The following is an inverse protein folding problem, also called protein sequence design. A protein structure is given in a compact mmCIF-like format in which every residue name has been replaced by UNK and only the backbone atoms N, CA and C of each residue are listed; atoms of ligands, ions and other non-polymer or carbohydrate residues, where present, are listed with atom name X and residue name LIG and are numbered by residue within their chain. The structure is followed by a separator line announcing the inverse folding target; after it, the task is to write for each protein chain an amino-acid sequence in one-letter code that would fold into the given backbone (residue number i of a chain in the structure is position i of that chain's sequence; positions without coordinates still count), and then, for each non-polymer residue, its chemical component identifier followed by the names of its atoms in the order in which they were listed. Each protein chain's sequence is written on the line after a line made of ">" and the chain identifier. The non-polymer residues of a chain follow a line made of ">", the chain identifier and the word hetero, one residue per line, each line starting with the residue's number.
data_IF_232856738006
#
_entry.id   IF_232856738006
#
_cell.length_a   1.000
_cell.length_b   1.000
_cell.length_c   1.000
_cell.angle_alpha   90.00
_cell.angle_beta   90.00
_cell.angle_gamma   90.00
#
_symmetry.space_group_name_H-M   'P 1'
#
loop_
_entity.id
_entity.type
_entity.pdbx_description
1 polymer ?
#
# COMPACT_ATOMS: atom_id res chain seq x y z
N UNK A 1 -61.42 48.03 -12.32
CA UNK A 1 -60.09 47.92 -12.50
C UNK A 1 -58.95 47.04 -11.38
N UNK A 2 -58.45 45.79 -12.14
CA UNK A 2 -58.17 44.74 -11.26
C UNK A 2 -56.49 44.37 -10.79
N UNK A 3 -56.38 45.51 -9.88
CA UNK A 3 -54.58 45.42 -9.53
C UNK A 3 -53.97 44.06 -8.82
N UNK A 4 -53.17 43.46 -9.77
CA UNK A 4 -52.89 41.97 -9.37
C UNK A 4 -51.37 42.24 -7.98
N UNK A 5 -51.91 41.12 -7.33
CA UNK A 5 -50.96 40.79 -6.06
C UNK A 5 -49.64 39.74 -7.04
N UNK A 6 -48.16 40.20 -6.77
CA UNK A 6 -47.79 39.21 -6.78
C UNK A 6 -46.25 39.29 -6.01
N UNK A 7 -46.33 38.29 -5.33
CA UNK A 7 -44.55 38.46 -4.53
C UNK A 7 -43.49 38.27 -4.61
N UNK A 8 -42.61 39.67 -4.10
CA UNK A 8 -40.86 38.82 -4.20
C UNK A 8 -40.26 37.67 -3.79
N UNK A 9 -39.70 37.18 -4.53
CA UNK A 9 -39.74 35.97 -4.47
C UNK A 9 -38.03 36.51 -3.74
N UNK A 10 -37.73 35.80 -2.76
CA UNK A 10 -36.42 36.15 -2.18
C UNK A 10 -35.43 34.26 -2.80
N UNK A 11 -34.61 34.81 -2.90
CA UNK A 11 -33.69 33.54 -3.32
C UNK A 11 -32.31 33.48 -2.52
N UNK A 12 -32.59 32.52 -1.70
CA UNK A 12 -31.80 31.84 -1.37
C UNK A 12 -30.87 31.54 -1.76
N UNK A 13 -29.48 32.13 -2.09
CA UNK A 13 -27.97 31.39 -2.72
C UNK A 13 -27.45 30.89 -1.78
N UNK A 14 -28.11 29.32 -1.91
CA UNK A 14 -27.01 28.25 -1.40
C UNK A 14 -25.31 28.88 -2.30
N UNK A 15 -24.70 28.65 -0.93
CA UNK A 15 -23.60 28.77 -1.60
C UNK A 15 -22.88 27.45 -1.44
N UNK A 16 -22.55 26.78 -2.14
CA UNK A 16 -22.04 25.52 -2.05
C UNK A 16 -20.38 26.06 -1.75
N UNK A 17 -20.33 25.82 -0.01
CA UNK A 17 -18.76 25.56 0.10
C UNK A 17 -17.93 24.99 -0.76
N UNK A 18 -17.41 24.78 -1.61
CA UNK A 18 -16.54 23.66 -1.49
C UNK A 18 -15.31 23.16 -0.41
N UNK A 19 -15.36 22.83 0.18
CA UNK A 19 -14.61 22.52 1.48
C UNK A 19 -13.43 21.69 0.34
N UNK A 20 -12.60 22.27 0.55
CA UNK A 20 -10.97 21.67 -0.13
C UNK A 20 -10.71 20.72 1.36
N UNK A 21 -10.57 19.05 0.41
CA UNK A 21 -10.65 18.49 0.88
C UNK A 21 -8.59 18.21 1.28
N UNK A 22 -9.04 17.47 2.37
CA UNK A 22 -6.92 17.26 3.15
C UNK A 22 -6.10 17.08 2.47
N UNK A 23 -4.28 17.76 2.53
CA UNK A 23 -3.91 17.42 1.81
C UNK A 23 -2.33 17.01 2.36
N UNK A 24 -2.01 15.68 1.98
CA UNK A 24 -0.88 14.97 3.07
C UNK A 24 -1.54 14.20 4.37
N UNK A 25 -1.85 12.85 4.64
CA UNK A 25 -2.67 12.34 5.70
C UNK A 25 -1.33 11.54 6.83
N UNK A 26 -0.96 11.78 7.79
CA UNK A 26 -0.26 11.26 8.43
C UNK A 26 -0.66 10.03 9.53
N UNK A 27 -0.04 8.98 9.36
CA UNK A 27 -0.67 7.78 9.75
C UNK A 27 0.20 7.30 10.99
N UNK A 28 -0.13 6.54 12.12
CA UNK A 28 0.96 5.87 13.19
C UNK A 28 0.03 4.39 12.48
N UNK A 29 1.66 3.95 12.63
CA UNK A 29 1.10 2.11 12.44
C UNK A 29 1.97 1.35 13.18
N UNK A 30 1.00 1.06 14.66
CA UNK A 30 1.40 0.51 15.45
C UNK A 30 1.68 -0.79 15.27
N UNK A 31 2.76 -1.34 15.44
CA UNK A 31 3.02 -3.19 15.80
C UNK A 31 3.28 -3.64 16.59
N UNK A 32 2.86 -4.68 17.44
CA UNK A 32 3.57 -5.30 18.19
C UNK A 32 5.60 -5.05 18.53
N UNK A 33 5.83 -4.78 17.30
CA UNK A 33 7.42 -4.45 17.60
C UNK A 33 7.61 -3.11 18.28
N UNK A 34 6.95 -2.32 17.58
CA UNK A 34 6.71 -0.37 18.06
C UNK A 34 6.06 0.41 16.85
N UNK A 35 6.30 1.81 16.82
CA UNK A 35 4.99 2.22 16.08
C UNK A 35 5.92 2.94 14.96
N UNK A 36 5.78 2.93 13.79
CA UNK A 36 5.94 3.14 12.21
C UNK A 36 4.81 4.41 12.03
N UNK A 37 5.71 5.80 11.79
CA UNK A 37 4.87 6.42 11.23
C UNK A 37 4.80 7.03 9.83
N UNK A 38 3.98 7.24 9.02
CA UNK A 38 4.31 7.31 7.57
C UNK A 38 3.41 8.39 7.05
N UNK A 39 4.12 9.54 6.43
CA UNK A 39 3.45 10.15 5.45
C UNK A 39 3.03 9.99 4.22
N UNK A 40 1.31 10.03 3.92
CA UNK A 40 0.90 9.53 2.63
C UNK A 40 0.92 10.30 1.42
N UNK A 41 0.96 10.23 0.16
CA UNK A 41 1.07 10.86 -1.28
C UNK A 41 -0.29 11.12 -1.58
N UNK A 42 -0.90 11.76 -0.75
CA UNK A 42 -2.76 11.98 -1.07
C UNK A 42 -2.49 12.40 -2.58
N UNK A 43 -1.61 13.73 -2.61
CA UNK A 43 -1.95 14.52 -4.02
C UNK A 43 -1.85 13.47 -5.52
N UNK A 44 -0.56 13.03 -5.19
CA UNK A 44 0.39 12.24 -6.33
C UNK A 44 -0.58 10.84 -6.37
N UNK A 45 -0.75 9.96 -5.61
CA UNK A 45 -1.41 9.00 -5.28
C UNK A 45 -2.66 8.59 -4.90
N UNK A 46 -3.29 9.82 -4.87
CA UNK A 46 -5.24 9.54 -4.84
C UNK A 46 -5.97 8.67 -4.16
N UNK A 47 -5.67 7.50 -5.18
CA UNK A 47 -6.95 6.60 -5.08
C UNK A 47 -6.38 5.64 -4.69
N UNK A 48 -4.97 5.28 -4.40
CA UNK A 48 -4.22 4.32 -3.75
C UNK A 48 -4.25 4.66 -2.31
N UNK A 49 -3.83 6.27 -2.00
CA UNK A 49 -3.90 6.15 -0.58
C UNK A 49 -5.55 6.51 -0.29
N UNK A 50 -6.53 6.72 -0.90
CA UNK A 50 -7.95 6.54 -0.45
C UNK A 50 -8.51 5.05 -0.01
N UNK A 51 -7.95 4.09 -1.04
CA UNK A 51 -8.14 2.58 -0.61
C UNK A 51 -7.18 2.08 0.89
N UNK A 52 -6.24 2.85 1.07
CA UNK A 52 -4.96 1.92 2.00
C UNK A 52 -6.34 2.73 3.67
N UNK A 53 -6.51 4.48 2.95
CA UNK A 53 -7.46 4.79 4.45
C UNK A 53 -8.70 4.14 4.63
N UNK A 54 -9.63 3.74 3.73
CA UNK A 54 -10.58 2.97 3.48
C UNK A 54 -10.46 1.23 4.39
N UNK A 55 -9.25 0.72 4.38
CA UNK A 55 -9.11 -0.49 5.38
C UNK A 55 -8.86 -0.09 6.56
N UNK A 56 -8.32 1.38 6.95
CA UNK A 56 -7.97 1.99 8.23
C UNK A 56 -9.12 2.35 8.86
N UNK A 57 -10.29 2.94 8.02
CA UNK A 57 -11.64 3.31 8.77
C UNK A 57 -12.57 2.52 9.14
N UNK A 58 -12.15 1.32 8.97
CA UNK A 58 -12.98 0.37 9.12
C UNK A 58 -12.42 -0.90 10.14
N UNK A 59 -11.17 -0.67 10.03
CA UNK A 59 -10.19 -1.70 11.45
C UNK A 59 -9.67 -2.71 10.47
N UNK A 60 -9.93 -2.90 9.26
CA UNK A 60 -9.54 -4.09 8.62
C UNK A 60 -8.22 -4.57 8.90
N UNK A 61 -7.11 -3.36 9.15
CA UNK A 61 -6.10 -3.72 9.64
C UNK A 61 -5.55 -4.32 10.91
N UNK A 62 -6.56 -4.22 11.48
CA UNK A 62 -6.31 -4.73 12.98
C UNK A 62 -6.36 -5.83 13.36
N UNK A 63 -5.27 -6.90 13.76
CA UNK A 63 -4.77 -8.02 14.01
C UNK A 63 -4.20 -8.96 12.73
N UNK A 64 -4.49 -7.88 12.03
CA UNK A 64 -3.50 -8.39 10.66
C UNK A 64 -1.67 -8.48 11.18
N UNK A 65 -1.12 -9.54 10.38
CA UNK A 65 0.17 -9.63 10.43
C UNK A 65 1.26 -9.11 9.47
N UNK A 66 2.26 -8.71 9.99
CA UNK A 66 3.41 -9.13 8.67
C UNK A 66 4.03 -10.21 8.40
N UNK A 67 2.95 -10.92 7.12
CA UNK A 67 3.24 -12.50 6.69
C UNK A 67 3.87 -12.20 5.70
N UNK A 68 5.12 -11.50 5.60
CA UNK A 68 6.50 -11.67 4.61
C UNK A 68 7.60 -10.30 5.09
N UNK A 69 8.59 -10.85 4.98
CA UNK A 69 9.96 -10.33 4.93
C UNK A 69 10.95 -11.01 4.27
N UNK A 70 11.57 -9.86 3.57
CA UNK A 70 13.08 -10.59 2.57
C UNK A 70 13.79 -9.79 2.77
N UNK A 71 15.04 -10.43 3.52
CA UNK A 71 16.34 -9.24 3.80
C UNK A 71 16.92 -8.14 2.66
N UNK A 72 16.77 -7.14 2.91
CA UNK A 72 17.99 -5.99 1.72
C UNK A 72 16.43 -5.90 0.82
N UNK A 73 15.23 -5.91 1.21
CA UNK A 73 14.17 -5.82 0.01
C UNK A 73 12.76 -5.43 0.58
N UNK A 74 12.17 -6.39 1.27
CA UNK A 74 10.98 -5.71 2.09
C UNK A 74 10.42 -6.14 2.89
N UNK A 75 9.37 -5.70 4.03
CA UNK A 75 8.71 -6.01 4.78
C UNK A 75 6.81 -5.76 4.44
N UNK A 76 6.28 -6.63 4.34
CA UNK A 76 5.15 -6.81 3.72
C UNK A 76 3.81 -7.40 4.80
N UNK A 77 2.58 -6.55 4.90
CA UNK A 77 1.50 -6.43 5.35
C UNK A 77 0.32 -6.63 5.19
N UNK A 78 -0.97 -6.17 5.98
CA UNK A 78 -1.92 -6.16 5.55
C UNK A 78 -2.46 -6.65 4.50
N UNK A 79 -2.26 -8.57 4.35
CA UNK A 79 -3.08 -9.31 3.59
C UNK A 79 -3.78 -10.60 5.02
N UNK A 80 -3.49 -10.67 5.94
CA UNK A 80 -3.91 -11.59 6.99
C UNK A 80 -3.86 -11.53 8.07
N UNK A 81 -4.88 -12.10 8.76
CA UNK A 81 -4.48 -12.28 9.96
C UNK A 81 -4.24 -13.92 10.47
N UNK A 82 -4.38 -13.79 11.65
CA UNK A 82 -3.47 -15.02 12.35
C UNK A 82 -4.90 -15.78 13.17
N UNK A 83 -5.55 -16.97 13.04
CA UNK A 83 -6.07 -17.69 13.83
C UNK A 83 -5.76 -18.52 14.86
N UNK A 84 -4.84 -19.04 15.26
CA UNK A 84 -4.17 -19.85 16.02
C UNK A 84 -3.90 -21.00 15.35
N UNK A 85 -3.82 -21.27 13.93
CA UNK A 85 -3.64 -22.38 13.32
C UNK A 85 -2.71 -21.71 11.75
N UNK A 86 -3.41 -21.14 11.46
CA UNK A 86 -3.02 -20.88 9.70
C UNK A 86 -3.47 -18.42 9.93
N UNK A 87 -2.98 -18.22 8.81
CA UNK A 87 -2.95 -16.94 8.48
C UNK A 87 -4.72 -17.46 7.37
N UNK A 88 -5.45 -16.21 7.53
CA UNK A 88 -6.79 -16.79 6.94
C UNK A 88 -6.42 -14.87 6.07
N UNK A 89 -6.92 -14.62 5.07
CA UNK A 89 -6.91 -13.45 4.10
C UNK A 89 -8.39 -12.51 4.43
N UNK A 90 -8.00 -11.58 4.77
CA UNK A 90 -8.88 -10.17 4.87
C UNK A 90 -9.61 -10.20 3.87
N UNK A 91 -11.11 -9.83 4.01
CA UNK A 91 -11.74 -9.08 3.40
C UNK A 91 -11.60 -8.09 1.98
N UNK A 92 -10.66 -8.40 0.98
CA UNK A 92 -10.69 -6.91 0.42
C UNK A 92 -11.77 -6.50 -0.21
N UNK A 93 -11.64 -5.01 -0.56
CA UNK A 93 -12.37 -4.21 -1.30
C UNK A 93 -12.02 -4.14 -2.68
N UNK A 94 -12.78 -3.42 -3.49
CA UNK A 94 -12.19 -3.71 -5.10
C UNK A 94 -10.73 -3.32 -5.29
N UNK A 95 -10.55 -3.62 -6.50
CA UNK A 95 -8.90 -3.32 -6.78
C UNK A 95 -8.95 -1.61 -7.16
N UNK A 96 -7.49 -1.28 -7.13
CA UNK A 96 -7.18 0.19 -7.42
C UNK A 96 -6.34 0.27 -8.57
N UNK A 97 -6.74 1.55 -9.39
CA UNK A 97 -5.49 1.43 -10.82
C UNK A 97 -4.13 1.86 -10.22
N UNK A 98 -3.27 1.61 -10.91
CA UNK A 98 -2.18 1.62 -10.37
C UNK A 98 -1.46 3.34 -10.99
N UNK A 99 -0.65 3.41 -9.65
CA UNK A 99 -0.38 5.40 -9.57
C UNK A 99 1.86 5.04 -9.42
N UNK A 100 2.22 4.71 -10.62
CA UNK A 100 3.48 4.39 -9.87
C UNK A 100 4.46 5.36 -10.59
N UNK A 101 3.83 6.72 -9.54
CA UNK A 101 4.78 7.72 -9.78
C UNK A 101 5.75 8.13 -9.05
N UNK A 102 6.01 7.65 -8.13
CA UNK A 102 7.21 7.79 -7.02
C UNK A 102 7.94 6.23 -7.22
N UNK A 103 9.53 6.61 -6.95
CA UNK A 103 10.26 5.77 -7.05
C UNK A 103 10.31 4.84 -5.71
N UNK A 104 10.65 3.50 -5.73
CA UNK A 104 10.84 2.13 -4.57
C UNK A 104 11.58 2.39 -4.30
N UNK A 105 12.00 3.35 -2.95
CA UNK A 105 13.59 4.17 -2.47
C UNK A 105 13.57 3.20 -1.11
N UNK A 106 14.17 3.18 -0.26
CA UNK A 106 14.46 2.91 1.13
C UNK A 106 13.55 3.65 1.87
N UNK A 107 12.77 3.21 2.61
CA UNK A 107 11.75 3.96 3.70
C UNK A 107 10.27 4.43 3.18
N UNK A 108 10.15 4.02 1.49
CA UNK A 108 8.58 4.46 1.15
C UNK A 108 7.68 2.98 1.46
N UNK A 109 6.55 3.01 1.63
CA UNK A 109 5.20 2.54 1.82
C UNK A 109 4.84 2.04 -0.01
N UNK A 110 4.75 0.90 -0.42
CA UNK A 110 4.10 0.47 -1.60
C UNK A 110 3.30 -0.35 -1.93
N UNK A 111 1.73 -0.58 -2.92
CA UNK A 111 0.97 -1.37 -2.65
C UNK A 111 1.68 -2.57 -3.26
N UNK A 112 1.24 -3.98 -3.10
CA UNK A 112 1.38 -5.14 -3.07
C UNK A 112 0.24 -5.39 -4.11
N UNK A 113 1.03 -6.07 -5.29
CA UNK A 113 -0.21 -6.29 -6.61
C UNK A 113 0.20 -8.05 -6.70
N UNK A 114 -0.82 -8.78 -7.72
CA UNK A 114 -0.54 -10.05 -8.43
C UNK A 114 -0.11 -9.65 -9.48
N UNK A 115 1.01 -10.21 -9.47
CA UNK A 115 2.01 -10.73 -11.16
C UNK A 115 1.33 -10.64 -12.34
N UNK A 116 1.77 -9.70 -13.15
CA UNK A 116 1.68 -9.77 -14.67
C UNK A 116 0.25 -8.78 -14.88
N UNK A 117 -0.42 -8.03 -13.55
CA UNK A 117 -1.78 -7.30 -13.20
C UNK A 117 -1.16 -6.21 -12.90
N UNK A 118 -1.05 -5.07 -13.49
CA UNK A 118 -0.41 -3.62 -12.79
C UNK A 118 -2.04 -3.28 -11.77
N UNK A 119 -3.29 -2.99 -12.17
CA UNK A 119 -4.31 -2.56 -11.72
C UNK A 119 -4.81 -3.82 -10.64
N UNK A 120 -4.66 -4.56 -9.77
CA UNK A 120 -4.81 -5.35 -8.86
C UNK A 120 -4.47 -5.19 -7.25
N UNK A 121 -3.72 -4.18 -7.13
CA UNK A 121 -3.85 -3.83 -5.45
C UNK A 121 -4.83 -3.95 -5.00
N UNK A 122 -5.11 -4.09 -3.89
CA UNK A 122 -6.51 -4.33 -2.57
C UNK A 122 -5.91 -3.55 -1.40
N UNK A 123 -5.80 -4.75 -0.81
CA UNK A 123 -5.44 -4.74 0.90
C UNK A 123 -3.85 -4.88 1.42
N UNK A 124 -2.69 -5.40 1.04
CA UNK A 124 -1.79 -5.25 1.03
C UNK A 124 -0.34 -4.75 0.76
N UNK A 125 0.51 -4.21 1.46
CA UNK A 125 1.28 -2.78 1.19
C UNK A 125 2.32 -3.68 1.83
N UNK A 126 3.49 -2.86 1.34
CA UNK A 126 5.02 -3.39 1.85
C UNK A 126 5.57 -2.09 1.71
N UNK A 127 6.37 -1.86 2.94
CA UNK A 127 7.31 -1.28 3.28
C UNK A 127 8.68 -1.69 2.46
N UNK A 128 9.53 -0.83 1.49
CA UNK A 128 10.70 -0.92 1.18
C UNK A 128 11.99 -0.36 2.32
N UNK A 129 12.88 -1.50 2.28
CA UNK A 129 13.96 -1.65 3.36
C UNK A 129 15.37 -1.23 2.72
N UNK A 130 15.30 -1.24 1.23
CA UNK A 130 16.50 -0.91 0.50
C UNK A 130 15.98 -0.18 -0.39
N UNK A 131 16.92 0.29 -1.57
CA UNK A 131 16.70 0.82 -2.90
C UNK A 131 16.43 -0.22 -3.65
N UNK A 132 15.02 -0.34 -4.35
CA UNK A 132 14.25 -1.94 -5.23
C UNK A 132 13.95 -0.52 -6.65
N UNK A 133 13.95 0.31 -6.73
CA UNK A 133 13.42 1.01 -7.93
C UNK A 133 14.63 0.70 -9.19
N UNK A 134 15.41 0.32 -8.94
CA UNK A 134 15.56 -0.79 -10.48
C UNK A 134 14.82 -1.82 -10.31
N UNK A 135 14.18 -2.48 -9.89
CA UNK A 135 13.28 -3.94 -10.20
C UNK A 135 11.80 -3.12 -10.31
N UNK A 136 11.30 -2.76 -8.63
CA UNK A 136 9.87 -2.20 -8.25
C UNK A 136 9.21 -1.56 -9.63
N UNK A 137 10.48 -0.25 -9.88
CA UNK A 137 9.62 0.95 -10.52
C UNK A 137 9.52 0.52 -11.83
N UNK A 138 9.70 -0.86 -12.77
CA UNK A 138 10.15 -0.73 -14.11
C UNK A 138 8.73 -2.49 -14.00
N UNK A 139 8.80 -3.51 -13.34
CA UNK A 139 8.34 -4.64 -13.35
C UNK A 139 6.88 -4.25 -13.10
N UNK A 140 6.22 -5.11 -13.65
CA UNK A 140 3.97 -5.74 -13.48
C UNK A 140 3.68 -3.95 -13.55
N UNK A 141 4.31 -2.99 -14.48
CA UNK A 141 3.84 -1.35 -14.88
C UNK A 141 4.31 -0.31 -13.72
N UNK A 142 5.11 -1.07 -12.74
CA UNK A 142 5.32 0.12 -11.51
C UNK A 142 4.77 -0.41 -10.71
N UNK A 143 5.40 -0.66 -9.01
CA UNK A 143 4.82 -0.74 -7.91
C UNK A 143 4.42 1.03 -7.45
N UNK A 144 3.06 1.32 -7.28
CA UNK A 144 2.82 2.56 -6.48
C UNK A 144 3.45 2.34 -5.29
N UNK A 145 4.39 3.53 -4.94
CA UNK A 145 4.89 4.08 -3.61
C UNK A 145 3.94 4.89 -3.17
N UNK A 146 3.45 5.34 -2.12
CA UNK A 146 1.65 6.17 -1.92
C UNK A 146 1.73 6.93 -0.27
N UNK A 147 3.44 6.21 0.04
CA UNK A 147 3.70 7.24 0.93
C UNK A 147 5.02 7.17 1.76
N UNK A 148 6.07 7.74 2.56
CA UNK A 148 7.04 7.40 3.64
C UNK A 148 7.25 7.25 4.82
N UNK A 149 8.11 6.88 4.97
CA UNK A 149 8.21 6.64 6.95
C UNK A 149 9.30 7.65 7.26
N UNK A 150 8.41 8.74 8.31
CA UNK A 150 8.74 9.98 8.86
C UNK A 150 9.47 9.66 9.96
N UNK A 151 9.37 8.33 10.60
CA UNK A 151 9.75 8.07 11.88
C UNK A 151 9.47 6.27 12.46
N UNK A 152 10.17 5.99 12.92
CA UNK A 152 10.30 4.55 13.12
C UNK A 152 10.59 3.78 12.06
N UNK A 153 11.91 3.87 11.18
CA UNK A 153 12.45 3.03 10.29
C UNK A 153 13.26 2.12 10.74
N UNK A 154 13.81 2.05 12.18
CA UNK A 154 14.77 1.26 12.92
C UNK A 154 13.62 0.26 13.32
N UNK A 155 12.24 0.59 13.34
CA UNK A 155 11.24 -0.89 13.57
C UNK A 155 11.33 -1.57 12.62
N UNK A 156 11.25 -0.90 10.93
CA UNK A 156 10.88 -1.66 10.21
C UNK A 156 12.30 -2.63 9.74
N UNK A 157 13.24 -1.91 9.77
CA UNK A 157 14.85 -2.71 9.82
C UNK A 157 14.76 -3.52 11.12
N UNK A 158 14.35 -3.34 12.43
CA UNK A 158 13.92 -4.31 13.30
C UNK A 158 13.06 -5.83 12.86
N UNK A 159 11.99 -5.72 12.09
CA UNK A 159 11.03 -6.79 12.20
C UNK A 159 12.04 -7.10 10.78
N UNK A 160 12.98 -6.70 9.67
CA UNK A 160 13.53 -7.59 8.50
C UNK A 160 14.17 -7.94 9.19
N UNK A 161 14.66 -8.01 10.33
CA UNK A 161 16.16 -8.39 11.30
C UNK A 161 15.81 -9.60 11.80
N UNK A 162 14.82 -9.93 11.69
CA UNK A 162 14.34 -11.15 12.63
C UNK A 162 13.86 -12.19 11.78
N UNK A 163 14.58 -13.54 12.33
CA UNK A 163 14.38 -14.95 11.79
C UNK A 163 12.86 -15.17 11.52
N UNK A 164 13.37 -15.99 10.05
CA UNK A 164 11.84 -15.67 9.57
C UNK A 164 11.60 -17.34 9.35
N UNK A 165 10.15 -17.53 9.34
CA UNK A 165 9.28 -19.39 9.01
C UNK A 165 8.61 -19.03 7.36
N UNK A 166 9.41 -19.67 6.45
CA UNK A 166 8.57 -19.49 4.77
C UNK A 166 8.01 -18.10 5.01
N UNK A 167 9.41 -17.10 4.96
CA UNK A 167 9.48 -15.15 4.50
C UNK A 167 8.75 -14.86 5.53
N UNK A 168 7.60 -15.66 6.79
CA UNK A 168 7.13 -14.52 7.91
C UNK A 168 7.55 -14.38 9.01
N UNK A 169 8.44 -12.83 9.18
CA UNK A 169 9.39 -12.64 10.34
C UNK A 169 8.72 -13.09 11.67
N UNK A 170 9.64 -13.68 12.94
CA UNK A 170 9.05 -14.56 13.79
C UNK A 170 9.79 -13.54 14.96
N UNK A 171 8.95 -12.90 16.26
CA UNK A 171 9.65 -12.94 17.59
C UNK A 171 9.39 -13.93 18.58
N UNK A 172 11.07 -13.60 18.80
CA UNK A 172 11.39 -14.44 19.74
C UNK A 172 11.53 -16.62 19.49
N UNK A 173 11.71 -16.65 18.20
CA UNK A 173 10.73 -17.81 17.65
C UNK A 173 12.70 -18.78 17.06
N UNK A 174 12.94 -20.06 17.41
CA UNK A 174 14.30 -20.85 16.58
C UNK A 174 13.50 -21.47 15.62
N UNK A 175 14.24 -21.17 14.62
CA UNK A 175 13.93 -21.10 13.21
C UNK A 175 13.80 -22.40 12.85
N UNK A 176 14.43 -23.80 13.98
CA UNK A 176 14.38 -25.16 13.66
C UNK A 176 12.80 -25.02 14.32
N UNK A 177 11.97 -24.62 14.58
CA UNK A 177 10.73 -24.32 15.11
C UNK A 177 9.58 -24.55 13.83
N UNK A 178 10.18 -24.20 12.91
CA UNK A 178 9.61 -23.65 11.60
C UNK A 178 7.90 -24.99 11.33
N UNK A 179 8.65 -26.26 11.76
CA UNK A 179 7.29 -27.51 11.99
C UNK A 179 6.28 -27.34 12.93
N UNK A 180 6.40 -26.76 13.84
CA UNK A 180 5.18 -26.18 14.60
C UNK A 180 4.23 -24.80 14.45
N UNK A 181 3.01 -24.78 14.43
CA UNK A 181 2.51 -23.74 14.40
C UNK A 181 2.52 -22.48 15.15
N UNK A 182 3.13 -21.49 14.76
CA UNK A 182 3.93 -20.42 15.86
C UNK A 182 2.34 -20.14 16.73
N UNK A 183 3.22 -19.33 17.54
CA UNK A 183 2.14 -18.85 18.73
C UNK A 183 1.82 -17.11 18.17
N UNK A 184 0.65 -16.57 18.46
CA UNK A 184 0.37 -15.18 18.38
C UNK A 184 1.36 -14.19 18.61
N UNK A 185 1.99 -14.41 19.95
CA UNK A 185 3.22 -14.07 20.65
C UNK A 185 4.56 -14.09 19.50
N UNK A 186 4.85 -14.70 18.69
CA UNK A 186 5.59 -15.09 17.99
C UNK A 186 5.32 -13.73 16.82
N UNK A 187 4.54 -13.42 16.33
CA UNK A 187 4.10 -12.62 14.79
C UNK A 187 4.36 -11.40 15.44
N UNK A 188 4.45 -10.51 14.04
CA UNK A 188 4.49 -9.54 14.08
C UNK A 188 3.06 -8.78 13.60
N UNK A 189 2.28 -8.48 14.87
CA UNK A 189 0.92 -8.23 14.63
C UNK A 189 0.53 -6.55 14.29
N UNK A 190 -0.17 -6.41 13.45
CA UNK A 190 -0.80 -4.81 12.99
C UNK A 190 -1.47 -4.49 14.74
N UNK A 191 -1.12 -3.51 15.61
CA UNK A 191 -2.57 -3.10 16.82
C UNK A 191 -3.37 -2.48 16.10
N UNK A 192 -3.00 -1.31 15.72
CA UNK A 192 -3.51 -0.05 15.53
C UNK A 192 -3.32 0.69 14.03
N UNK A 193 -3.92 1.35 13.47
CA UNK A 193 -3.08 2.20 12.38
C UNK A 193 -4.21 3.36 12.96
N UNK A 194 -3.58 4.38 13.28
CA UNK A 194 -4.29 6.05 13.57
C UNK A 194 -4.00 7.24 12.74
N UNK A 195 -4.55 7.97 12.10
CA UNK A 195 -4.59 8.93 11.23
C UNK A 195 -4.09 10.53 12.67
N UNK A 196 -3.10 10.76 12.69
CA UNK A 196 -2.60 11.52 13.19
C UNK A 196 -2.24 13.30 13.22
N UNK A 197 -2.06 13.51 12.07
CA UNK A 197 -2.33 14.43 11.32
C UNK A 197 -3.13 14.87 10.16
N UNK A 198 -4.13 15.42 9.43
CA UNK A 198 -4.36 15.81 8.47
C UNK A 198 -4.30 17.17 7.82
N UNK A 199 -3.64 18.51 8.24
CA UNK A 199 -2.99 19.29 8.16
C UNK A 199 -2.60 19.19 6.31
N UNK A 200 -3.10 19.98 5.89
CA UNK A 200 -3.29 20.70 4.52
C UNK A 200 -1.67 20.63 3.46
N UNK A 201 -0.61 20.67 3.45
CA UNK A 201 0.57 20.10 3.04
C UNK A 201 1.64 19.23 3.85
N UNK A 202 1.75 17.90 4.45
CA UNK A 202 2.77 17.46 4.75
C UNK A 202 3.59 16.86 3.91
N UNK A 203 2.90 16.51 2.44
CA UNK A 203 3.87 15.78 1.77
C UNK A 203 5.15 17.34 1.27
N UNK A 204 5.03 18.41 0.87
CA UNK A 204 5.29 19.06 0.50
C UNK A 204 6.96 18.87 1.10
N UNK A 205 7.01 18.59 2.56
CA UNK A 205 8.12 18.72 3.11
C UNK A 205 9.01 17.66 3.50
N UNK A 206 8.38 16.38 3.02
CA UNK A 206 8.73 14.91 2.38
C UNK A 206 9.92 14.86 1.13
N UNK A 207 11.07 14.61 1.35
CA UNK A 207 11.93 14.14 0.12
C UNK A 207 11.23 12.99 -0.75
N UNK A 208 10.96 13.38 -1.80
CA UNK A 208 10.62 12.36 -2.70
C UNK A 208 11.20 11.89 -4.24
N UNK A 209 11.44 10.97 -4.34
CA UNK A 209 12.12 10.16 -5.71
C UNK A 209 11.17 9.63 -6.49
N UNK A 210 11.15 10.73 -7.32
CA UNK A 210 9.97 10.33 -8.90
C UNK A 210 10.83 9.39 -9.53
N UNK A 211 9.91 8.41 -10.04
CA UNK A 211 10.05 6.70 -10.43
C UNK A 211 11.22 7.00 -11.64
N UNK A 212 11.57 5.97 -11.77
CA UNK A 212 12.60 5.67 -12.87
C UNK A 212 12.11 5.03 -14.25
N UNK A 213 10.62 4.57 -14.30
CA UNK A 213 10.38 4.18 -14.83
C UNK A 213 9.86 5.18 -16.35
N UNK A 214 10.45 4.70 -17.57
CA UNK A 214 10.04 6.03 -18.77
C UNK A 214 8.31 6.58 -18.69
N UNK A 215 8.28 7.70 -19.22
CA UNK A 215 6.80 7.61 -19.51
C UNK A 215 6.39 7.17 -20.39
N UNK A 216 5.16 6.62 -19.80
CA UNK A 216 4.06 5.67 -21.40
C UNK A 216 3.93 6.68 -22.62
N UNK A 217 4.77 6.49 -23.47
CA UNK A 217 4.37 7.16 -24.44
C UNK A 217 3.08 6.32 -25.24
N UNK A 218 1.75 7.17 -24.96
CA UNK A 218 0.85 6.24 -25.27
C UNK A 218 0.92 6.70 -26.72
N UNK A 219 1.11 5.47 -27.87
CA UNK A 219 1.19 5.70 -29.60
C UNK A 219 0.22 6.63 -30.01
N UNK A 220 0.00 7.67 -30.42
CA UNK A 220 -0.80 8.35 -31.17
C UNK A 220 -0.98 7.18 -32.36
N UNK A 221 -2.44 6.61 -32.68
CA UNK A 221 -3.02 5.80 -33.57
C UNK A 221 -2.70 6.03 -34.75
N UNK A 222 -1.71 5.62 -35.51
CA UNK A 222 -1.09 5.44 -36.89
C UNK A 222 -1.05 4.10 -37.18
N UNK A 223 -2.55 4.24 -38.36
CA UNK A 223 -2.28 2.58 -38.84
C UNK A 223 -0.85 2.01 -39.23
N UNK A 224 -0.28 1.23 -39.88
CA UNK A 224 0.70 0.62 -40.77
C UNK A 224 1.03 -0.86 -39.82
N UNK A 225 0.95 -1.73 -40.37
CA UNK A 225 1.67 -3.65 -40.38
C UNK A 225 2.87 -3.41 -39.70
N UNK A 226 2.98 -4.53 -39.23
CA UNK A 226 3.88 -5.41 -38.98
C UNK A 226 5.46 -5.53 -39.29
N UNK A 227 6.24 -6.13 -38.07
CA UNK A 227 7.00 -7.44 -37.75
C UNK A 227 7.66 -7.40 -36.70
N UNK A 228 7.99 -8.23 -35.94
CA UNK A 228 8.50 -9.20 -36.33
C UNK A 228 9.45 -9.62 -34.93
N UNK A 229 9.39 -10.56 -33.66
CA UNK A 229 10.51 -11.28 -33.28
C UNK A 229 11.13 -10.14 -32.00
N UNK A 230 10.85 -11.88 -30.74
CA UNK A 230 11.87 -12.05 -29.96
C UNK A 230 12.39 -11.39 -28.59
N UNK A 231 11.83 -11.78 -27.57
CA UNK A 231 13.25 -12.45 -26.65
C UNK A 231 13.09 -12.56 -25.33
N UNK A 232 12.76 -13.83 -24.46
CA UNK A 232 12.49 -13.89 -23.17
C UNK A 232 13.08 -12.52 -22.46
N UNK A 233 12.52 -12.08 -21.34
CA UNK A 233 12.86 -12.31 -19.84
C UNK A 233 12.13 -12.87 -18.64
N UNK A 234 13.26 -13.07 -17.20
CA UNK A 234 12.74 -14.37 -16.68
C UNK A 234 11.17 -14.06 -15.94
N UNK A 235 10.45 -15.24 -15.75
CA UNK A 235 9.64 -14.58 -14.95
C UNK A 235 10.41 -15.39 -13.16
N UNK A 236 10.33 -14.44 -12.46
CA UNK A 236 10.19 -14.81 -10.80
C UNK A 236 8.54 -14.34 -10.36
N UNK A 237 7.82 -14.84 -10.88
CA UNK A 237 6.79 -15.53 -9.89
C UNK A 237 6.75 -15.19 -8.52
N UNK A 238 5.94 -13.63 -8.13
CA UNK A 238 5.63 -13.54 -6.57
C UNK A 238 4.03 -14.65 -6.35
N UNK A 239 4.54 -16.39 -6.33
CA UNK A 239 3.72 -16.89 -5.90
C UNK A 239 3.98 -18.02 -4.48
N UNK A 240 3.08 -17.29 -3.71
CA UNK A 240 2.94 -18.11 -2.50
C UNK A 240 1.98 -17.51 -1.66
N UNK A 241 0.53 -17.81 -1.29
CA UNK A 241 -0.03 -18.96 -0.53
C UNK A 241 -1.08 -18.85 -1.22
N UNK A 242 -1.26 -20.41 -2.14
CA UNK A 242 -2.57 -20.52 -2.45
C UNK A 242 -2.76 -22.30 -2.98
N UNK A 243 -2.00 -22.97 -1.97
CA UNK A 243 -1.72 -24.61 -1.95
C UNK A 243 -1.29 -25.09 -0.83
N UNK A 244 -2.85 -25.22 0.17
CA UNK A 244 -1.98 -25.65 1.51
C UNK A 244 -3.90 -24.94 1.91
N UNK A 245 -4.89 -25.15 2.04
CA UNK A 245 -6.04 -26.25 2.31
C UNK A 245 -6.60 -26.86 1.76
N UNK A 246 -6.50 -28.34 1.28
CA UNK A 246 -7.86 -28.80 0.96
C UNK A 246 -7.68 -30.26 1.42
N UNK A 247 -8.73 -30.22 2.83
CA UNK A 247 -9.36 -31.68 3.38
C UNK A 247 -10.47 -31.10 3.59
#
# INVERSE_FOLDING_TARGET
>A
MKNKTLLKAVGVAVSLFFIPTSYATIVDIETSVGTIQVNLFDQSTPKTVENFLAYVADDSYINTVIHRSVSDFVVQGGGFTFNGEALEAITTKGTVDNEPVWSNTAGTIAMAKVAGNPDSATSQWFFNVSNNSANLDNQNGGFTAFGQVVSGMDVVEEINGLSTCNDMPMVNYDTSDCTVVPGQENLVSIVSITIVDDATNTEENVEKTPTTRAPVVTPTPDGGSSSGGSMSFALLGLLGLARLFRK
#
